data_IF_222992873998
#
_entry.id   IF_222992873998
#
_cell.length_a   1.000
_cell.length_b   1.000
_cell.length_c   1.000
_cell.angle_alpha   90.00
_cell.angle_beta   90.00
_cell.angle_gamma   90.00
#
_symmetry.space_group_name_H-M   'P 1'
#
loop_
_entity.id
_entity.type
_entity.pdbx_description
1 polymer ?
#
# COMPACT_ATOMS: atom_id res chain seq x y z
N UNK A 1 1.19 -13.22 18.97
CA UNK A 1 0.69 -12.07 19.05
C UNK A 1 1.19 -11.12 20.11
N UNK A 2 1.83 -10.34 20.11
CA UNK A 2 2.39 -9.81 21.69
C UNK A 2 0.85 -9.16 22.12
N UNK A 3 0.79 -9.09 23.48
CA UNK A 3 -0.40 -8.54 24.35
C UNK A 3 -0.68 -6.85 23.81
N UNK A 4 0.70 -6.18 23.25
CA UNK A 4 0.71 -5.13 22.95
C UNK A 4 0.55 -4.54 21.65
N UNK A 5 0.95 -5.59 20.65
CA UNK A 5 0.45 -5.55 19.41
C UNK A 5 -0.96 -5.92 19.27
N UNK A 6 -1.45 -6.54 19.68
CA UNK A 6 -2.76 -6.81 20.12
C UNK A 6 -3.75 -5.70 20.44
N UNK A 7 -3.41 -4.99 21.91
CA UNK A 7 -3.86 -4.23 22.25
C UNK A 7 -4.02 -2.37 20.91
N UNK A 8 -3.31 -2.40 20.15
CA UNK A 8 -3.15 -1.38 19.06
C UNK A 8 -3.85 -1.37 18.44
N UNK A 9 -3.72 -2.99 17.47
CA UNK A 9 -4.38 -3.48 16.37
C UNK A 9 -6.22 -2.74 16.68
N UNK A 10 -6.32 -3.46 18.17
CA UNK A 10 -7.98 -3.13 18.44
C UNK A 10 -8.05 -2.00 18.37
N UNK A 11 -7.14 -0.78 19.28
CA UNK A 11 -7.42 0.66 18.94
C UNK A 11 -7.55 1.10 17.31
N UNK A 12 -6.17 0.63 16.96
CA UNK A 12 -7.13 1.17 15.07
C UNK A 12 -7.97 0.54 14.57
N UNK A 13 -8.68 -0.47 14.71
CA UNK A 13 -9.77 -0.50 14.09
C UNK A 13 -11.41 0.15 15.38
N UNK A 14 -11.28 0.41 16.13
CA UNK A 14 -11.91 1.05 16.51
C UNK A 14 -12.34 2.85 15.83
N UNK A 15 -10.98 2.67 15.28
CA UNK A 15 -10.69 4.21 14.91
C UNK A 15 -11.49 4.22 13.49
N UNK A 16 -12.59 5.13 13.51
CA UNK A 16 -12.83 5.51 12.18
C UNK A 16 -12.35 6.17 10.87
N UNK A 17 -11.86 7.04 11.30
CA UNK A 17 -10.85 7.84 10.51
C UNK A 17 -9.35 7.84 10.31
N UNK A 18 -8.80 7.36 8.86
CA UNK A 18 -7.67 7.28 8.44
C UNK A 18 -6.37 8.07 9.12
N UNK A 19 -6.59 9.41 8.96
CA UNK A 19 -6.24 10.80 9.85
C UNK A 19 -6.17 9.99 10.90
N UNK A 20 -6.88 9.79 12.18
CA UNK A 20 -6.89 9.86 13.28
C UNK A 20 -5.85 8.54 13.64
N UNK A 21 -5.89 7.55 12.97
CA UNK A 21 -5.64 6.22 12.89
C UNK A 21 -4.00 6.75 12.56
N UNK A 22 -3.65 7.45 11.23
CA UNK A 22 -2.06 7.76 11.68
C UNK A 22 -1.42 8.60 12.89
N UNK A 23 -1.95 9.32 12.93
CA UNK A 23 -1.64 10.06 14.26
C UNK A 23 -1.49 9.48 15.55
N UNK A 24 -2.11 8.29 15.65
CA UNK A 24 -2.07 7.45 17.06
C UNK A 24 -0.88 6.60 16.60
N UNK A 25 -0.62 5.97 15.48
CA UNK A 25 0.38 5.39 15.27
C UNK A 25 1.66 5.88 14.88
N UNK A 26 2.07 7.26 14.99
CA UNK A 26 2.96 8.56 14.92
C UNK A 26 3.42 8.67 16.24
N UNK A 27 2.25 8.74 17.05
CA UNK A 27 2.31 9.29 18.65
C UNK A 27 3.11 8.17 19.43
N UNK A 28 2.26 6.94 19.26
CA UNK A 28 3.15 5.51 19.60
C UNK A 28 4.24 5.09 19.21
N UNK A 29 4.79 5.89 18.15
CA UNK A 29 6.35 5.10 17.10
C UNK A 29 6.19 3.46 16.98
N UNK A 30 4.88 3.01 16.63
CA UNK A 30 4.59 1.56 16.17
C UNK A 30 5.11 1.36 14.71
N UNK A 31 5.53 2.27 13.95
CA UNK A 31 6.25 2.15 13.01
C UNK A 31 7.86 2.08 13.12
N UNK A 32 8.64 2.00 12.32
CA UNK A 32 10.17 2.71 12.28
C UNK A 32 9.79 4.22 12.19
N UNK A 33 9.47 4.78 11.04
CA UNK A 33 9.30 5.63 11.11
C UNK A 33 7.82 6.55 10.17
N UNK A 34 7.28 6.99 10.46
CA UNK A 34 5.86 7.73 10.19
C UNK A 34 5.96 9.23 9.94
N UNK A 35 6.47 9.44 8.58
CA UNK A 35 6.48 11.03 8.12
C UNK A 35 5.44 11.95 7.93
N UNK A 36 5.52 13.72 7.75
CA UNK A 36 4.45 14.30 8.02
C UNK A 36 3.66 14.33 6.75
N UNK A 37 2.84 14.04 6.48
CA UNK A 37 1.09 14.07 5.86
C UNK A 37 1.38 12.60 5.13
N UNK A 38 1.59 11.93 5.48
CA UNK A 38 1.26 10.55 5.44
C UNK A 38 -0.25 9.26 5.72
N UNK A 39 -0.46 8.69 5.45
CA UNK A 39 -2.19 8.47 5.66
C UNK A 39 -1.47 6.65 5.99
N UNK A 40 -1.48 6.06 7.14
CA UNK A 40 -1.48 4.85 7.21
C UNK A 40 -2.86 3.99 7.12
N UNK A 41 -2.94 3.17 6.02
CA UNK A 41 -4.53 2.42 5.70
C UNK A 41 -4.72 1.55 6.72
N UNK A 42 -3.89 0.75 6.80
CA UNK A 42 -3.73 -0.75 7.25
C UNK A 42 -4.80 -0.68 8.90
N UNK A 43 -5.55 -2.05 9.47
CA UNK A 43 -6.11 -1.97 10.59
C UNK A 43 -4.94 -2.85 11.63
N UNK A 44 -4.40 -3.50 11.19
CA UNK A 44 -3.36 -4.21 11.88
C UNK A 44 -2.55 -4.33 11.80
N UNK A 45 -1.49 -4.36 12.99
CA UNK A 45 -0.22 -3.91 12.92
C UNK A 45 0.51 -5.04 12.37
N UNK A 46 1.50 -4.88 11.67
CA UNK A 46 2.51 -5.38 11.17
C UNK A 46 3.31 -6.54 12.01
N UNK A 47 4.08 -7.30 11.97
CA UNK A 47 4.44 -8.69 13.15
C UNK A 47 5.76 -7.25 13.51
N UNK A 48 6.40 -7.40 13.00
CA UNK A 48 7.73 -6.27 12.78
C UNK A 48 7.62 -5.06 12.25
N UNK A 49 7.07 -4.20 12.97
CA UNK A 49 6.11 -2.84 12.32
C UNK A 49 7.32 -2.03 12.50
N UNK A 50 8.32 -2.02 13.50
CA UNK A 50 9.88 -1.20 13.36
C UNK A 50 10.77 -1.37 12.38
N UNK A 51 10.60 -2.26 11.56
CA UNK A 51 10.89 -3.14 9.79
C UNK A 51 10.75 -1.80 8.96
N UNK A 52 9.45 -1.29 8.89
CA UNK A 52 8.71 -0.39 8.22
C UNK A 52 8.93 0.42 8.37
N UNK A 53 9.84 2.19 7.76
CA UNK A 53 9.60 3.30 7.39
C UNK A 53 8.66 3.82 6.17
N UNK A 54 8.06 5.11 7.00
CA UNK A 54 7.48 5.55 6.18
C UNK A 54 7.84 6.94 5.83
N UNK A 55 8.18 7.76 4.82
CA UNK A 55 8.61 9.05 4.87
C UNK A 55 7.23 9.76 4.40
N UNK A 56 7.64 11.25 3.92
CA UNK A 56 6.62 12.26 3.81
C UNK A 56 5.72 11.90 2.59
N UNK A 57 4.55 12.62 2.99
CA UNK A 57 3.52 12.34 2.31
C UNK A 57 3.18 11.15 1.05
N UNK A 58 3.25 9.65 2.03
CA UNK A 58 3.06 8.43 1.50
C UNK A 58 1.60 8.20 1.93
N UNK A 59 0.99 7.87 1.18
CA UNK A 59 -0.42 7.14 0.90
C UNK A 59 -0.26 5.95 1.06
N UNK A 60 -0.74 4.69 2.12
CA UNK A 60 -0.62 3.25 2.06
C UNK A 60 -2.25 2.77 2.04
N UNK A 61 -2.86 2.47 0.93
CA UNK A 61 -4.34 1.85 1.39
C UNK A 61 -4.66 1.27 2.15
N UNK A 62 -5.74 0.71 2.81
CA UNK A 62 -6.17 -0.09 3.58
C UNK A 62 -5.85 -1.24 3.96
N UNK A 63 -6.12 -1.67 2.56
CA UNK A 63 -5.86 -3.13 2.33
C UNK A 63 -4.77 -3.92 1.95
N UNK A 64 -3.44 -2.89 2.08
CA UNK A 64 -1.92 -2.87 1.72
C UNK A 64 -1.40 -4.14 2.33
N UNK A 65 -0.73 -4.98 2.14
CA UNK A 65 0.10 -5.86 3.28
C UNK A 65 1.49 -5.33 3.05
N UNK A 66 2.11 -5.10 4.25
CA UNK A 66 3.51 -4.79 4.40
C UNK A 66 3.71 -6.11 4.90
N UNK A 67 4.94 -6.78 4.20
CA UNK A 67 5.28 -7.95 4.62
C UNK A 67 6.63 -8.09 5.27
N UNK A 68 7.45 -7.81 6.19
CA UNK A 68 8.84 -7.82 6.98
C UNK A 68 9.29 -9.17 7.20
N UNK A 69 8.79 -10.13 7.08
CA UNK A 69 9.18 -11.68 7.28
C UNK A 69 8.47 -12.85 6.18
N UNK A 70 9.42 -13.46 6.21
CA UNK A 70 9.16 -14.87 5.77
C UNK A 70 9.20 -16.42 6.73
N UNK A 71 9.19 -17.59 6.66
CA UNK A 71 9.32 -18.79 7.46
C UNK A 71 9.19 -20.04 6.70
N UNK A 72 9.48 -19.71 5.40
CA UNK A 72 9.85 -20.73 4.54
C UNK A 72 10.96 -21.92 5.12
N UNK A 73 12.46 -21.57 5.58
CA UNK A 73 12.91 -22.05 6.55
C UNK A 73 12.89 -22.73 7.11
N UNK A 74 11.67 -22.47 7.92
CA UNK A 74 10.87 -23.35 9.27
C UNK A 74 9.74 -24.62 8.34
N UNK A 75 9.14 -24.44 7.73
CA UNK A 75 8.61 -25.18 6.60
C UNK A 75 9.85 -26.18 5.94
N UNK A 76 10.83 -25.46 5.15
CA UNK A 76 11.68 -27.09 4.76
C UNK A 76 12.34 -27.56 5.56
N UNK A 77 12.93 -27.05 6.67
CA UNK A 77 13.89 -28.05 7.65
C UNK A 77 13.10 -28.90 8.35
N UNK A 78 11.39 -29.13 7.81
CA UNK A 78 10.70 -29.83 8.88
C UNK A 78 10.63 -30.77 7.49
N UNK A 79 10.38 -30.37 6.19
CA UNK A 79 10.43 -31.36 4.95
C UNK A 79 11.98 -32.63 4.67
N UNK A 80 12.84 -31.20 4.88
CA UNK A 80 14.56 -32.11 5.16
C UNK A 80 15.55 -32.00 6.57
N UNK A 81 14.93 -32.69 7.49
CA UNK A 81 15.95 -32.74 8.63
C UNK A 81 17.38 -32.84 8.31
N UNK A 82 18.15 -33.35 7.39
CA UNK A 82 18.48 -33.50 7.07
C UNK A 82 20.24 -32.27 6.38
N UNK A 83 19.04 -31.69 5.99
CA UNK A 83 19.82 -30.09 4.96
C UNK A 83 19.56 -28.46 6.27
N UNK A 84 21.01 -28.25 6.52
CA UNK A 84 20.65 -26.67 6.65
C UNK A 84 20.51 -25.45 5.54
N UNK A 85 19.00 -25.17 6.12
CA UNK A 85 18.27 -23.76 5.11
C UNK A 85 18.93 -22.99 6.31
N UNK A 86 19.71 -22.68 7.44
CA UNK A 86 19.76 -21.83 8.41
C UNK A 86 19.05 -20.77 9.53
N UNK A 87 18.72 -19.89 9.68
CA UNK A 87 17.46 -19.77 10.35
C UNK A 87 16.24 -19.75 9.78
N UNK A 88 15.60 -20.06 10.93
CA UNK A 88 13.86 -20.29 10.61
C UNK A 88 13.16 -19.33 9.63
N UNK A 89 13.32 -18.27 10.75
CA UNK A 89 13.06 -17.21 9.90
C UNK A 89 13.51 -15.87 9.29
N UNK A 90 13.30 -15.64 7.50
CA UNK A 90 13.93 -14.29 7.11
C UNK A 90 13.55 -13.43 7.47
N UNK A 91 14.32 -12.16 7.83
CA UNK A 91 13.11 -10.88 8.42
C UNK A 91 13.98 -10.01 7.28
N UNK A 92 13.39 -9.19 7.03
CA UNK A 92 13.43 -7.64 5.85
C UNK A 92 13.09 -6.64 6.05
N UNK A 93 13.73 -5.40 5.54
CA UNK A 93 13.25 -3.72 5.73
C UNK A 93 12.52 -3.64 5.00
N UNK A 94 11.79 -2.71 4.79
CA UNK A 94 10.42 -1.68 3.92
C UNK A 94 10.72 -0.55 4.17
N UNK A 95 11.00 -0.10 2.85
CA UNK A 95 11.42 1.40 2.99
C UNK A 95 10.39 2.27 2.09
N UNK A 96 9.25 3.25 2.33
CA UNK A 96 8.70 3.93 1.50
C UNK A 96 8.96 5.04 1.22
N UNK A 97 9.86 6.01 0.45
CA UNK A 97 10.30 6.65 0.47
C UNK A 97 9.24 8.09 0.40
N UNK A 98 9.81 9.55 0.04
CA UNK A 98 8.82 10.97 -0.26
C UNK A 98 7.64 10.73 -1.34
N UNK A 99 6.70 10.73 -1.00
CA UNK A 99 5.78 10.46 -2.25
C UNK A 99 5.31 9.89 -2.88
N UNK A 100 4.95 8.46 -2.12
CA UNK A 100 4.87 7.48 -2.59
C UNK A 100 3.22 7.09 -2.60
N UNK A 101 2.56 6.52 -3.61
CA UNK A 101 1.28 5.63 -3.52
C UNK A 101 1.13 4.47 -3.54
N UNK A 102 -0.03 3.86 -2.57
CA UNK A 102 0.68 2.47 -2.89
C UNK A 102 -1.16 1.77 -2.76
N UNK A 103 -1.26 1.80 -3.97
CA UNK A 103 -2.74 0.83 -4.41
C UNK A 103 -3.15 -0.13 -3.66
N UNK A 104 -4.97 -0.01 -3.61
CA UNK A 104 -5.23 -1.15 -3.56
C UNK A 104 -4.97 -2.58 -3.15
N UNK A 105 -4.98 -3.58 -2.33
CA UNK A 105 -4.63 -4.83 -2.44
C UNK A 105 -2.76 -5.32 -2.70
N UNK A 106 -2.18 -4.08 -2.48
CA UNK A 106 -0.69 -4.64 -3.32
C UNK A 106 0.10 -5.13 -2.36
N UNK A 107 1.01 -6.02 -2.64
CA UNK A 107 1.74 -6.79 -1.31
C UNK A 107 3.09 -6.45 -1.46
N UNK A 108 3.51 -5.66 -0.63
CA UNK A 108 5.16 -5.64 -0.73
C UNK A 108 6.18 -6.74 0.49
N UNK A 109 7.10 -7.19 0.04
CA UNK A 109 7.52 -7.76 0.75
C UNK A 109 8.87 -7.53 1.26
N UNK A 110 9.45 -8.42 1.83
CA UNK A 110 11.01 -8.29 2.52
C UNK A 110 11.91 -7.89 1.94
N UNK A 111 13.10 -6.33 2.11
CA UNK A 111 13.68 -6.27 1.61
C UNK A 111 13.33 -5.32 0.27
N UNK A 112 13.01 -4.48 0.49
CA UNK A 112 12.20 -3.54 -0.34
C UNK A 112 12.36 -2.11 -0.11
N UNK A 113 12.73 -1.46 -0.91
CA UNK A 113 12.77 -0.01 -0.85
C UNK A 113 12.07 0.78 -2.35
N UNK A 114 10.74 1.26 -1.91
CA UNK A 114 10.01 2.38 -2.80
C UNK A 114 10.35 3.73 -3.37
N UNK A 115 11.17 4.35 -4.18
CA UNK A 115 11.91 5.64 -4.47
C UNK A 115 10.63 6.71 -4.23
N UNK A 116 11.67 7.88 -4.41
CA UNK A 116 10.37 9.15 -4.24
C UNK A 116 9.58 9.33 -5.47
N UNK A 117 8.55 9.47 -5.55
CA UNK A 117 7.48 10.16 -6.45
C UNK A 117 6.61 8.72 -7.19
N UNK A 118 7.03 7.77 -6.41
CA UNK A 118 6.31 6.58 -6.94
C UNK A 118 4.81 5.67 -7.20
N UNK A 119 4.26 5.79 -7.59
CA UNK A 119 2.65 4.84 -8.07
C UNK A 119 2.74 3.58 -8.45
N UNK A 120 2.85 2.74 -6.83
CA UNK A 120 2.44 1.49 -7.27
C UNK A 120 0.57 1.33 -7.58
N UNK A 121 0.32 0.54 -8.31
CA UNK A 121 -1.20 0.30 -8.72
C UNK A 121 -1.80 -1.14 -7.68
N UNK A 122 -2.90 -0.79 -8.35
CA UNK A 122 -3.62 -1.64 -7.21
C UNK A 122 -3.78 -3.26 -7.47
N UNK A 123 -3.70 -4.33 -6.91
CA UNK A 123 -3.56 -5.25 -7.03
C UNK A 123 -1.66 -5.97 -7.14
N UNK A 124 -1.14 -5.31 -7.26
CA UNK A 124 0.55 -5.68 -7.44
C UNK A 124 1.34 -5.97 -6.43
N UNK A 125 2.34 -6.57 -6.58
CA UNK A 125 3.41 -7.82 -5.65
C UNK A 125 4.69 -7.22 -5.70
N UNK A 126 5.08 -6.45 -5.20
CA UNK A 126 6.35 -5.55 -4.86
C UNK A 126 7.76 -6.45 -4.73
N UNK A 127 8.16 -7.17 -5.36
CA UNK A 127 9.30 -8.16 -4.61
C UNK A 127 10.48 -7.91 -4.91
N UNK A 128 10.72 -6.57 -6.01
CA UNK A 128 12.14 -5.53 -5.82
C UNK A 128 11.92 -4.16 -5.68
N UNK A 129 13.23 -3.04 -5.11
CA UNK A 129 12.99 -1.85 -5.56
C UNK A 129 12.34 -1.32 -6.57
N UNK A 130 11.23 -0.21 -6.05
CA UNK A 130 10.95 0.49 -7.54
C UNK A 130 12.18 2.11 -7.41
N UNK A 131 12.18 1.97 -8.54
CA UNK A 131 13.20 3.37 -8.77
C UNK A 131 12.64 4.38 -9.16
N UNK A 132 13.31 5.67 -8.52
CA UNK A 132 12.17 6.63 -8.11
C UNK A 132 11.27 7.16 -9.70
N UNK A 133 10.71 8.34 -9.40
CA UNK A 133 9.62 8.56 -10.60
C UNK A 133 8.90 7.79 -11.33
N UNK A 134 8.78 6.62 -11.17
CA UNK A 134 8.40 5.04 -11.73
C UNK A 134 6.27 4.80 -11.24
N UNK A 135 5.91 4.68 -12.09
CA UNK A 135 4.57 3.81 -11.55
C UNK A 135 4.93 2.06 -12.15
N UNK A 136 4.44 1.43 -10.97
CA UNK A 136 4.68 -0.03 -11.08
C UNK A 136 3.34 -0.65 -11.25
N UNK A 137 3.03 -2.11 -12.02
CA UNK A 137 2.27 -2.71 -11.71
C UNK A 137 2.42 -4.07 -12.03
N UNK A 138 1.49 -5.15 -11.47
CA UNK A 138 1.66 -6.19 -11.95
C UNK A 138 2.06 -7.14 -10.51
N UNK A 139 1.78 -9.00 -10.51
CA UNK A 139 2.85 -9.34 -9.68
C UNK A 139 3.74 -10.98 -10.84
N UNK A 140 5.34 -10.25 -10.44
CA UNK A 140 6.02 -9.57 -10.11
C UNK A 140 5.26 -7.95 -10.58
N UNK A 141 5.61 -7.12 -9.54
CA UNK A 141 4.97 -5.74 -10.24
C UNK A 141 6.38 -5.36 -11.30
N UNK A 142 6.45 -4.71 -11.94
CA UNK A 142 7.47 -3.88 -12.61
C UNK A 142 7.18 -2.83 -13.78
N UNK A 143 7.89 -1.56 -13.77
CA UNK A 143 7.78 -0.30 -14.33
C UNK A 143 6.85 -0.42 -15.80
N UNK A 144 5.98 0.70 -15.29
CA UNK A 144 5.24 0.29 -16.90
C UNK A 144 4.93 1.79 -17.22
N UNK A 145 5.40 2.95 -16.58
CA UNK A 145 5.51 4.31 -16.93
C UNK A 145 6.24 5.02 -15.82
N UNK A 146 6.25 6.45 -16.03
CA UNK A 146 6.96 7.47 -15.29
C UNK A 146 5.98 8.22 -14.68
N UNK A 147 6.39 8.73 -13.53
CA UNK A 147 5.30 9.16 -13.00
C UNK A 147 4.61 11.29 -12.96
N UNK A 148 5.56 11.43 -14.00
CA UNK A 148 5.55 12.77 -14.69
C UNK A 148 4.64 12.58 -15.92
N UNK A 149 4.79 11.71 -16.54
CA UNK A 149 3.70 11.48 -17.57
C UNK A 149 2.37 10.98 -17.07
N UNK A 150 2.32 9.75 -16.21
CA UNK A 150 0.60 9.72 -15.27
C UNK A 150 0.15 10.96 -14.69
N UNK A 151 0.81 11.61 -14.20
CA UNK A 151 0.46 13.11 -13.81
C UNK A 151 -0.11 13.79 -14.58
N UNK A 152 0.36 13.83 -15.89
CA UNK A 152 0.01 15.06 -17.06
C UNK A 152 -1.44 13.91 -17.27
N UNK A 153 -1.42 12.72 -17.77
CA UNK A 153 -2.27 12.43 -17.84
C UNK A 153 -3.68 12.43 -17.34
N UNK A 154 -3.32 12.64 -15.63
CA UNK A 154 -4.20 12.69 -14.92
C UNK A 154 -4.47 14.09 -14.64
N UNK A 155 -4.00 14.98 -15.17
CA UNK A 155 -4.49 16.44 -15.34
C UNK A 155 -5.42 16.92 -16.49
N UNK A 156 -4.89 16.14 -17.73
CA UNK A 156 -5.79 16.10 -18.98
C UNK A 156 -6.94 15.75 -18.77
N UNK A 157 -6.79 14.29 -18.46
CA UNK A 157 -8.75 13.98 -17.71
C UNK A 157 -9.32 14.48 -16.56
N UNK A 158 -8.97 15.53 -16.05
CA UNK A 158 -9.42 16.33 -14.93
C UNK A 158 -10.83 16.52 -14.52
N UNK A 159 -11.39 16.03 -16.23
CA UNK A 159 -13.00 16.35 -16.10
C UNK A 159 -13.88 14.72 -15.67
N UNK A 160 -13.07 13.48 -15.81
CA UNK A 160 -13.53 12.46 -15.59
C UNK A 160 -13.93 12.42 -14.03
N UNK A 161 -12.85 13.17 -13.16
CA UNK A 161 -13.15 12.96 -11.40
C UNK A 161 -14.34 13.87 -11.26
N UNK A 162 -14.83 13.25 -10.04
CA UNK A 162 -15.97 14.36 -9.33
C UNK A 162 -15.78 14.52 -7.65
N UNK A 163 -16.09 15.56 -7.76
CA UNK A 163 -15.45 15.96 -6.00
C UNK A 163 -16.47 16.09 -5.16
N UNK A 164 -16.42 14.90 -4.33
CA UNK A 164 -17.44 14.12 -3.22
C UNK A 164 -17.54 15.00 -1.61
N UNK A 165 -18.30 15.24 -1.35
CA UNK A 165 -18.61 15.88 -0.17
C UNK A 165 -18.96 14.62 1.09
N UNK A 166 -18.45 14.45 2.21
CA UNK A 166 -18.33 13.00 2.67
C UNK A 166 -18.64 11.61 2.26
N UNK A 167 -17.75 11.34 0.72
CA UNK A 167 -18.19 10.32 0.13
C UNK A 167 -19.55 10.06 -0.09
N UNK A 168 -20.52 10.84 0.00
CA UNK A 168 -21.78 10.48 -0.83
C UNK A 168 -22.53 10.63 -2.21
N UNK A 169 -22.60 9.63 -2.58
CA UNK A 169 -22.82 9.50 -4.10
C UNK A 169 -24.70 9.73 -4.52
N UNK A 170 -24.93 11.13 -5.13
CA UNK A 170 -26.48 11.18 -5.35
C UNK A 170 -26.77 10.84 -6.56
N UNK A 171 -28.27 9.72 -6.53
CA UNK A 171 -28.52 9.58 -7.37
C UNK A 171 -28.47 9.37 -9.43
N UNK A 172 -29.05 10.75 -8.93
CA UNK A 172 -29.00 11.61 -10.62
C UNK A 172 -27.40 11.14 -11.20
N UNK A 173 -26.19 11.30 -10.52
CA UNK A 173 -24.86 11.54 -10.81
C UNK A 173 -24.47 9.81 -10.72
N UNK A 174 -25.36 9.20 -10.24
CA UNK A 174 -24.77 7.47 -10.77
C UNK A 174 -26.00 7.20 -11.59
N UNK A 175 -26.86 7.62 -12.15
CA UNK A 175 -27.27 7.87 -13.54
C UNK A 175 -26.52 8.16 -14.70
N UNK A 176 -26.26 9.27 -14.29
CA UNK A 176 -25.60 9.87 -15.51
C UNK A 176 -23.92 8.94 -15.63
N UNK A 177 -22.92 8.34 -14.70
CA UNK A 177 -22.07 7.50 -14.80
C UNK A 177 -22.55 6.82 -15.51
N UNK A 178 -23.78 5.58 -15.37
CA UNK A 178 -23.90 4.51 -16.39
C UNK A 178 -24.49 4.63 -17.46
N UNK A 179 -24.93 5.72 -17.47
CA UNK A 179 -25.31 6.38 -19.48
C UNK A 179 -23.88 6.47 -19.90
N UNK A 180 -22.61 7.18 -19.53
CA UNK A 180 -21.83 7.17 -19.76
C UNK A 180 -20.67 6.15 -20.04
N UNK A 181 -21.34 5.02 -19.10
CA UNK A 181 -20.23 4.19 -19.05
C UNK A 181 -20.64 2.84 -20.34
N UNK A 182 -22.28 3.03 -20.23
CA UNK A 182 -22.85 2.29 -21.60
C UNK A 182 -22.80 2.87 -22.85
N UNK A 183 -22.85 4.19 -23.31
CA UNK A 183 -22.28 4.73 -24.28
C UNK A 183 -20.87 4.81 -25.07
N UNK A 184 -20.02 4.34 -24.62
CA UNK A 184 -18.31 4.40 -24.35
C UNK A 184 -18.46 2.55 -25.24
N UNK A 185 -19.59 1.72 -24.79
CA UNK A 185 -19.06 0.01 -25.31
C UNK A 185 -19.87 -0.01 -26.95
N UNK A 186 -21.49 1.07 -26.90
CA UNK A 186 -21.55 1.34 -28.28
C UNK A 186 -20.76 1.62 -29.37
N UNK A 187 -20.02 2.95 -28.76
CA UNK A 187 -18.92 3.20 -29.73
C UNK A 187 -17.21 2.56 -29.96
N UNK A 188 -17.56 1.11 -29.12
CA UNK A 188 -16.46 0.19 -29.50
C UNK A 188 -17.30 -0.64 -30.53
N UNK A 189 -18.13 -1.43 -31.08
CA UNK A 189 -18.63 -1.88 -32.03
C UNK A 189 -18.53 -1.35 -33.45
#
# INVERSE_FOLDING_TARGET
MTKERMRHSLRLMMMRSVRKRTEYMKKHEILGELGENSVWGPWLVPLYPKLIRVHKNVRVHKTAKIVTHDVVNDFLTKCKPDCDFGPMERIGCVELMDNVYIGMNVTILPDVRIGENCIITAGSVVSSDIPSNSVAAGNPAKVIGRFDMYMALRRMNKNQFVAFKNQYLPDDLAQEQWKKFEKKRINQK
#
